data_IF_388304643195
#
_entry.id   IF_388304643195
#
_cell.length_a   1.000
_cell.length_b   1.000
_cell.length_c   1.000
_cell.angle_alpha   90.00
_cell.angle_beta   90.00
_cell.angle_gamma   90.00
#
_symmetry.space_group_name_H-M   'P 1'
#
loop_
_entity.id
_entity.type
_entity.pdbx_description
1 polymer ?
#
# COMPACT_ATOMS: atom_id res chain seq x y z
N UNK A 1 11.86 -13.82 -7.93
CA UNK A 1 11.76 -12.76 -7.78
C UNK A 1 13.22 -12.01 -7.49
N UNK A 2 14.34 -12.06 -6.99
CA UNK A 2 15.05 -11.63 -6.25
C UNK A 2 15.96 -11.14 -7.25
N UNK A 3 16.24 -11.52 -8.85
CA UNK A 3 16.87 -10.73 -9.92
C UNK A 3 16.04 -9.77 -10.75
N UNK A 4 14.50 -9.62 -10.28
CA UNK A 4 13.35 -8.89 -11.21
C UNK A 4 13.88 -7.37 -10.60
N UNK A 5 14.19 -7.11 -9.78
CA UNK A 5 14.95 -5.71 -9.68
C UNK A 5 16.32 -5.31 -9.59
N UNK A 6 16.49 -3.87 -10.27
CA UNK A 6 18.07 -3.70 -10.65
C UNK A 6 18.55 -3.96 -8.74
N UNK A 7 19.76 -3.82 -8.76
CA UNK A 7 20.60 -3.54 -7.60
C UNK A 7 21.68 -2.60 -7.52
N UNK A 8 21.71 -1.59 -6.68
CA UNK A 8 23.25 -1.08 -7.06
C UNK A 8 24.45 -2.09 -6.63
N UNK A 9 25.77 -1.64 -6.23
CA UNK A 9 26.85 -2.12 -5.38
C UNK A 9 26.74 -3.25 -4.17
N UNK A 10 25.69 -2.47 -3.86
CA UNK A 10 25.44 -3.05 -2.16
C UNK A 10 24.11 -4.09 -2.68
N UNK A 11 23.96 -4.83 -3.03
CA UNK A 11 22.82 -5.83 -3.53
C UNK A 11 21.17 -5.46 -2.88
N UNK A 12 21.33 -3.65 -2.94
CA UNK A 12 20.21 -2.80 -1.98
C UNK A 12 19.35 -2.86 -3.41
N UNK A 13 17.41 -2.60 -3.80
CA UNK A 13 17.21 -2.28 -4.58
C UNK A 13 16.15 -0.59 -4.05
N UNK A 14 15.88 -0.04 -5.05
CA UNK A 14 14.87 1.19 -4.48
C UNK A 14 13.58 0.77 -4.63
N UNK A 15 13.12 -0.29 -4.45
CA UNK A 15 11.58 -1.06 -4.35
C UNK A 15 11.44 -1.49 -2.73
N UNK A 16 10.39 -0.99 -2.23
CA UNK A 16 10.11 -1.65 -1.21
C UNK A 16 8.48 -2.22 -1.20
N UNK A 17 8.37 -2.68 -0.15
CA UNK A 17 6.92 -3.39 0.76
C UNK A 17 6.85 -2.87 2.04
N UNK A 18 5.47 -2.10 1.85
CA UNK A 18 4.83 -1.76 3.54
C UNK A 18 3.56 -2.35 3.83
N UNK A 19 3.45 -2.98 4.78
CA UNK A 19 2.01 -2.84 5.52
C UNK A 19 1.14 -2.06 5.82
N UNK A 20 -0.01 -1.76 5.51
CA UNK A 20 -0.50 -0.56 6.43
C UNK A 20 -2.06 -0.99 6.81
N UNK A 21 -2.24 -0.22 8.10
CA UNK A 21 -3.33 -0.21 8.93
C UNK A 21 -4.12 0.95 9.03
N UNK A 22 -5.32 1.11 7.22
CA UNK A 22 -5.95 2.12 7.62
C UNK A 22 -7.07 2.56 8.96
N UNK A 23 -6.97 1.11 9.46
CA UNK A 23 -7.67 1.72 10.64
C UNK A 23 -7.51 2.38 11.83
N UNK A 24 -6.00 2.49 12.30
CA UNK A 24 -4.98 3.43 12.79
C UNK A 24 -5.67 4.77 12.58
N UNK A 25 -5.93 5.06 11.13
CA UNK A 25 -6.05 6.64 10.95
C UNK A 25 -7.68 6.93 11.15
N UNK A 26 -8.60 6.07 10.72
CA UNK A 26 -9.76 6.25 10.86
C UNK A 26 -10.93 5.20 10.14
N UNK A 27 -12.14 4.73 11.06
CA UNK A 27 -12.65 4.03 10.09
C UNK A 27 -13.70 3.99 9.08
N UNK A 28 -13.39 5.70 8.54
CA UNK A 28 -14.04 6.14 7.13
C UNK A 28 -13.15 5.82 5.96
N UNK A 29 -11.34 5.76 6.23
CA UNK A 29 -10.79 5.79 5.88
C UNK A 29 -10.16 4.86 4.66
N UNK A 30 -10.80 3.51 4.56
CA UNK A 30 -10.45 2.57 3.71
C UNK A 30 -10.60 2.75 2.14
N UNK A 31 -11.71 3.44 1.68
CA UNK A 31 -12.30 4.38 0.29
C UNK A 31 -10.98 5.16 -0.20
N UNK A 32 -11.11 6.03 1.17
CA UNK A 32 -9.72 6.92 1.04
C UNK A 32 -8.22 6.83 0.44
N UNK A 33 -8.22 5.62 1.12
CA UNK A 33 -6.28 5.43 1.14
C UNK A 33 -6.14 5.10 -0.19
N UNK A 34 -7.23 4.10 -1.31
CA UNK A 34 -6.83 4.04 -2.43
C UNK A 34 -7.04 5.31 -3.58
N UNK A 35 -7.50 6.59 -3.45
CA UNK A 35 -7.52 7.45 -3.89
C UNK A 35 -6.41 8.28 -3.76
N UNK A 36 -5.77 8.42 -1.75
CA UNK A 36 -4.78 8.91 -2.16
C UNK A 36 -3.32 7.93 -2.22
N UNK A 37 -3.25 6.81 -2.42
CA UNK A 37 -2.34 5.92 -3.40
C UNK A 37 -2.34 6.43 -4.72
N UNK A 38 -3.73 6.53 -5.43
CA UNK A 38 -3.52 6.91 -6.89
C UNK A 38 -2.78 8.23 -7.18
N UNK A 39 -3.46 8.75 -6.13
CA UNK A 39 -2.87 10.32 -6.55
C UNK A 39 -1.06 10.10 -5.78
N UNK A 40 -0.63 9.97 -5.13
CA UNK A 40 0.49 10.14 -4.97
C UNK A 40 1.35 9.16 -6.26
N UNK A 41 0.68 8.27 -6.61
CA UNK A 41 1.62 7.21 -7.95
C UNK A 41 1.57 8.50 -9.05
N UNK A 42 0.12 9.16 -9.57
CA UNK A 42 0.35 9.89 -10.48
C UNK A 42 0.98 11.28 -9.99
N UNK A 43 1.08 11.65 -9.22
CA UNK A 43 2.03 13.05 -8.52
C UNK A 43 3.55 12.73 -9.28
N UNK A 44 3.86 11.50 -8.58
CA UNK A 44 5.55 11.61 -8.08
C UNK A 44 5.91 10.22 -9.18
N UNK A 45 4.76 9.64 -10.51
CA UNK A 45 5.53 9.08 -11.37
C UNK A 45 6.39 8.04 -11.38
N UNK A 46 5.68 7.30 -9.88
CA UNK A 46 6.36 6.01 -9.56
C UNK A 46 5.26 4.95 -9.28
N UNK A 47 5.41 3.69 -9.40
CA UNK A 47 4.77 2.52 -9.44
C UNK A 47 4.50 2.04 -7.59
N UNK A 48 3.60 2.61 -7.69
CA UNK A 48 2.77 2.21 -6.31
C UNK A 48 1.25 1.31 -6.21
N UNK A 49 1.19 -0.19 -5.90
CA UNK A 49 0.54 -0.70 -5.89
C UNK A 49 -0.36 -1.34 -4.65
N UNK A 50 -1.35 -1.96 -4.36
CA UNK A 50 -2.04 -2.49 -3.25
C UNK A 50 -1.62 -4.16 -3.62
N UNK A 51 -0.47 -4.86 -3.02
CA UNK A 51 -0.35 -6.32 -3.18
C UNK A 51 -0.89 -7.21 -2.93
N UNK A 52 -1.60 -6.69 -1.75
CA UNK A 52 -2.82 -7.64 -0.97
C UNK A 52 -3.14 -7.00 -0.12
N UNK A 53 -4.69 -7.34 0.20
CA UNK A 53 -6.08 -6.93 0.59
C UNK A 53 -6.02 -8.49 2.00
N UNK A 54 -5.62 -7.99 3.15
CA UNK A 54 -5.26 -9.27 3.98
C UNK A 54 -7.15 -9.12 5.03
N UNK A 55 -7.40 -8.32 4.81
CA UNK A 55 -8.80 -8.35 5.96
C UNK A 55 -9.14 -7.16 5.47
N UNK A 56 -11.03 -7.88 5.27
CA UNK A 56 -12.25 -6.54 5.37
C UNK A 56 -12.51 -6.64 6.96
N UNK A 57 -12.26 -5.52 7.58
CA UNK A 57 -13.10 -5.01 8.95
C UNK A 57 -14.30 -5.08 8.78
N UNK A 58 -14.91 -6.14 8.93
CA UNK A 58 -16.68 -5.77 8.99
C UNK A 58 -17.23 -5.93 10.42
N UNK A 59 -17.18 -4.49 10.93
CA UNK A 59 -17.93 -4.36 11.85
C UNK A 59 -19.26 -4.91 11.74
N UNK A 60 -19.43 -5.87 12.00
CA UNK A 60 -21.05 -6.27 12.38
C UNK A 60 -21.64 -5.46 13.63
N UNK A 61 -22.28 -4.73 13.29
CA UNK A 61 -23.65 -3.90 13.97
C UNK A 61 -23.83 -4.83 14.70
N UNK A 62 -23.56 -5.58 15.83
CA UNK A 62 -24.51 -6.47 17.04
C UNK A 62 -25.94 -5.15 17.56
N UNK A 63 -26.97 -4.91 17.04
CA UNK A 63 -27.98 -4.44 18.03
C UNK A 63 -28.03 -3.82 19.56
#
# INVERSE_FOLDING_TARGET
MQRAVERDSQPRSNYVMCAVNPSCISKKFSDAAVRVMDTISVFTASLLEFIYHNMEVSWSLNP
#
